data_IF_794991914270
#
_entry.id   IF_794991914270
#
_cell.length_a   1.000
_cell.length_b   1.000
_cell.length_c   1.000
_cell.angle_alpha   90.00
_cell.angle_beta   90.00
_cell.angle_gamma   90.00
#
_symmetry.space_group_name_H-M   'P 1'
#
loop_
_entity.id
_entity.type
_entity.pdbx_description
1 polymer ?
#
# COMPACT_ATOMS: atom_id res chain seq x y z
N UNK A 1 -5.27 22.24 -9.44
CA UNK A 1 -5.67 22.08 -8.25
C UNK A 1 -5.67 20.76 -7.59
N UNK A 2 -6.39 19.81 -8.76
CA UNK A 2 -6.64 18.19 -8.38
C UNK A 2 -5.48 17.60 -7.71
N UNK A 3 -4.33 17.86 -7.96
CA UNK A 3 -3.45 17.09 -7.34
C UNK A 3 -2.86 17.65 -6.01
N UNK A 4 -3.30 18.98 -5.60
CA UNK A 4 -3.01 18.98 -4.02
C UNK A 4 -4.27 18.55 -3.32
N UNK A 5 -5.25 18.16 -3.70
CA UNK A 5 -6.46 18.00 -3.05
C UNK A 5 -5.80 16.37 -2.66
N UNK A 6 -5.47 15.84 -3.69
CA UNK A 6 -4.94 14.42 -3.65
C UNK A 6 -4.09 13.94 -3.24
N UNK A 7 -3.45 15.01 -3.10
CA UNK A 7 -1.80 14.47 -1.93
C UNK A 7 -2.41 15.06 -0.73
N UNK A 8 -3.20 15.63 0.01
CA UNK A 8 -3.53 15.98 0.90
C UNK A 8 -4.68 14.96 1.11
N UNK A 9 -5.03 14.34 0.27
CA UNK A 9 -5.77 13.10 1.03
C UNK A 9 -5.32 11.97 0.92
N UNK A 10 -4.41 11.82 0.40
CA UNK A 10 -3.27 10.82 0.86
C UNK A 10 -2.33 11.00 1.91
N UNK A 11 -1.76 12.28 2.14
CA UNK A 11 -1.12 12.67 3.52
C UNK A 11 -2.28 12.15 4.77
N UNK A 12 -3.35 12.38 4.95
CA UNK A 12 -3.91 12.47 5.61
C UNK A 12 -4.52 10.99 5.74
N UNK A 13 -4.73 9.93 5.33
CA UNK A 13 -5.14 8.78 5.09
C UNK A 13 -3.91 8.04 5.92
N UNK A 14 -2.76 8.74 5.13
CA UNK A 14 -1.50 7.52 5.80
C UNK A 14 -0.90 8.29 6.96
N UNK A 15 -1.12 9.31 7.51
CA UNK A 15 -0.89 9.91 8.91
C UNK A 15 -1.91 9.20 9.75
N UNK A 16 -3.10 9.15 9.48
CA UNK A 16 -4.15 8.34 10.42
C UNK A 16 -3.83 6.54 10.69
N UNK A 17 -3.42 6.07 9.28
CA UNK A 17 -3.07 4.90 9.92
C UNK A 17 -1.92 4.78 10.54
N UNK A 18 -0.66 6.05 10.03
CA UNK A 18 0.72 5.39 11.26
C UNK A 18 0.38 5.89 12.90
N UNK A 19 -1.05 6.82 13.20
CA UNK A 19 -1.34 7.04 14.67
C UNK A 19 -1.82 5.68 14.91
N UNK A 20 -3.14 5.08 14.19
CA UNK A 20 -3.64 4.03 14.78
C UNK A 20 -2.83 2.77 14.69
N UNK A 21 -1.47 2.65 14.09
CA UNK A 21 -0.37 1.28 14.39
C UNK A 21 0.48 1.83 15.72
N UNK A 22 0.77 2.83 15.86
CA UNK A 22 1.47 3.61 17.33
C UNK A 22 0.36 3.49 18.00
N UNK A 23 -0.75 3.99 18.38
CA UNK A 23 -1.68 3.55 18.99
C UNK A 23 -1.56 1.43 19.88
N UNK A 24 -1.88 0.92 18.24
CA UNK A 24 -1.98 -0.19 18.22
C UNK A 24 -1.11 -1.12 19.26
N UNK A 25 0.36 -0.78 18.87
CA UNK A 25 1.98 -1.17 19.09
C UNK A 25 2.12 -0.30 20.55
N UNK A 26 1.21 0.23 20.96
CA UNK A 26 1.68 1.08 22.14
C UNK A 26 1.00 0.71 23.79
N UNK A 27 0.03 0.40 23.26
CA UNK A 27 -1.53 0.22 23.90
C UNK A 27 -2.39 -1.32 23.90
N UNK A 28 -2.12 -2.08 22.53
CA UNK A 28 -2.39 -2.75 23.00
C UNK A 28 -1.49 -4.29 22.66
N UNK A 29 -2.03 -5.18 23.11
CA UNK A 29 -1.28 -6.38 22.60
C UNK A 29 -1.68 -7.55 21.19
N UNK A 30 -0.82 -7.76 20.68
CA UNK A 30 -0.74 -8.17 19.19
C UNK A 30 -1.20 -9.53 19.21
N UNK A 31 -0.73 -10.10 20.75
CA UNK A 31 -1.03 -11.39 20.45
C UNK A 31 -2.41 -11.99 21.26
N UNK A 32 -3.32 -10.84 22.22
CA UNK A 32 -4.42 -11.18 22.50
C UNK A 32 -6.06 -10.67 21.13
N UNK A 33 -5.64 -11.68 19.98
CA UNK A 33 -6.47 -11.84 19.26
C UNK A 33 -7.49 -12.53 18.78
N UNK A 34 -7.80 -13.10 20.29
CA UNK A 34 -8.80 -14.18 20.20
C UNK A 34 -10.29 -13.55 20.17
N UNK A 35 -10.52 -12.65 21.21
CA UNK A 35 -11.36 -11.82 20.90
C UNK A 35 -12.28 -11.05 19.66
N UNK A 36 -11.40 -10.69 18.80
CA UNK A 36 -11.62 -10.49 17.83
C UNK A 36 -11.64 -11.64 16.04
N UNK A 37 -11.21 -12.61 16.09
CA UNK A 37 -12.02 -14.28 16.06
C UNK A 37 -13.31 -14.84 16.45
N UNK A 38 -13.63 -14.33 17.67
CA UNK A 38 -14.93 -14.91 18.31
C UNK A 38 -16.38 -14.30 17.90
N UNK A 39 -15.55 -12.99 16.90
CA UNK A 39 -16.47 -12.10 16.82
C UNK A 39 -16.80 -12.02 15.26
N UNK A 40 -18.33 -12.11 14.59
CA UNK A 40 -17.81 -12.51 13.11
C UNK A 40 -17.73 -11.54 12.20
N UNK A 41 -18.09 -9.74 12.97
CA UNK A 41 -17.71 -9.15 12.19
C UNK A 41 -16.17 -8.35 12.18
N UNK A 42 -15.49 -9.08 13.15
CA UNK A 42 -13.97 -9.07 13.34
C UNK A 42 -13.54 -9.88 12.23
N UNK A 43 -13.96 -11.12 11.92
CA UNK A 43 -13.41 -11.53 11.06
C UNK A 43 -13.47 -11.34 9.62
N UNK A 44 -14.80 -10.66 8.95
CA UNK A 44 -15.50 -9.93 8.10
C UNK A 44 -14.23 -9.10 7.94
N UNK A 45 -13.80 -8.08 9.15
CA UNK A 45 -13.32 -6.86 9.04
C UNK A 45 -11.94 -7.38 8.40
N UNK A 46 -11.42 -8.45 8.92
CA UNK A 46 -10.06 -9.15 8.71
C UNK A 46 -9.85 -9.36 7.02
N UNK A 47 -10.84 -9.84 6.84
CA UNK A 47 -10.83 -10.33 5.44
C UNK A 47 -11.00 -8.75 4.43
N UNK A 48 -11.22 -8.49 4.57
CA UNK A 48 -11.71 -6.86 3.94
C UNK A 48 -10.74 -6.20 3.81
N UNK A 49 -9.85 -6.47 5.01
CA UNK A 49 -8.23 -5.43 5.08
C UNK A 49 -7.26 -6.38 3.71
N UNK A 50 -7.45 -7.51 4.35
CA UNK A 50 -6.86 -8.55 3.24
C UNK A 50 -6.68 -8.41 1.69
N UNK A 51 -8.04 -8.60 1.84
CA UNK A 51 -8.78 -9.06 -0.38
C UNK A 51 -8.56 -7.55 -0.33
N UNK A 52 -8.55 -5.90 0.45
CA UNK A 52 -8.07 -4.94 0.23
C UNK A 52 -6.59 -4.91 -0.21
N UNK A 53 -5.78 -5.64 0.36
CA UNK A 53 -4.08 -5.23 0.08
C UNK A 53 -3.94 -6.39 -0.97
N UNK A 54 -4.35 -7.52 -1.78
CA UNK A 54 -4.50 -8.08 -2.94
C UNK A 54 -4.85 -7.21 -3.82
N UNK A 55 -5.89 -6.43 -4.27
CA UNK A 55 -6.29 -5.25 -5.10
C UNK A 55 -5.04 -4.66 -5.11
N UNK A 56 -4.68 -3.78 -4.25
CA UNK A 56 -3.37 -2.95 -4.28
C UNK A 56 -2.18 -3.16 -4.64
N UNK A 57 -2.12 -4.68 -4.80
CA UNK A 57 -0.99 -5.31 -4.90
C UNK A 57 -1.24 -6.01 -6.62
N UNK A 58 -2.53 -6.20 -6.82
CA UNK A 58 -2.54 -6.17 -8.22
C UNK A 58 -2.82 -4.60 -9.19
N UNK A 59 -3.05 -3.55 -8.28
CA UNK A 59 -2.66 -1.73 -8.93
C UNK A 59 -1.89 -2.23 -9.23
N UNK A 60 -0.37 -2.16 -8.04
CA UNK A 60 0.83 -2.33 -8.29
C UNK A 60 1.77 -2.58 -9.70
N UNK A 61 1.33 -4.36 -9.47
CA UNK A 61 1.52 -5.40 -10.47
C UNK A 61 1.43 -4.49 -12.24
N UNK A 62 0.29 -4.25 -12.37
CA UNK A 62 -0.52 -3.63 -13.54
C UNK A 62 0.51 -2.15 -13.87
N UNK A 63 0.71 -1.57 -12.72
CA UNK A 63 1.47 -0.62 -12.71
C UNK A 63 3.07 -0.26 -13.35
N UNK A 64 3.79 -1.31 -12.43
CA UNK A 64 5.02 -1.40 -12.39
C UNK A 64 5.68 -2.67 -13.62
N UNK A 65 6.32 -2.39 -14.40
CA UNK A 65 7.39 -3.60 -15.36
C UNK A 65 7.94 -4.22 -14.40
N UNK A 66 8.77 -3.80 -13.43
CA UNK A 66 9.94 -4.94 -12.62
C UNK A 66 9.64 -5.58 -11.84
N UNK A 67 9.07 -6.72 -12.18
CA UNK A 67 8.97 -7.86 -11.22
C UNK A 67 9.89 -7.85 -9.69
N UNK A 68 11.03 -7.84 -9.77
CA UNK A 68 11.73 -7.48 -8.01
C UNK A 68 10.93 -6.00 -7.52
N UNK A 69 11.01 -5.10 -8.02
CA UNK A 69 9.73 -4.04 -7.59
C UNK A 69 8.26 -4.19 -6.78
N UNK A 70 7.65 -5.29 -7.87
CA UNK A 70 6.40 -5.73 -7.33
C UNK A 70 6.96 -6.98 -6.27
N UNK A 71 7.27 -7.56 -6.08
CA UNK A 71 7.37 -8.18 -5.00
C UNK A 71 8.04 -7.75 -3.74
N UNK A 72 8.76 -7.09 -3.75
CA UNK A 72 9.55 -5.43 -2.60
C UNK A 72 8.42 -5.21 -2.21
N UNK A 73 7.43 -4.57 -3.17
CA UNK A 73 6.13 -3.33 -2.66
C UNK A 73 5.21 -4.50 -1.85
N UNK A 74 5.11 -5.77 -2.79
CA UNK A 74 3.61 -6.74 -2.36
C UNK A 74 4.18 -7.23 -0.87
N UNK A 75 5.31 -7.51 -0.58
CA UNK A 75 5.61 -8.21 0.76
C UNK A 75 5.83 -6.96 1.28
N UNK A 76 6.24 -5.75 1.72
CA UNK A 76 6.49 -4.36 1.93
C UNK A 76 4.47 -4.45 2.55
N UNK A 77 3.30 -4.58 2.02
CA UNK A 77 2.42 -3.60 2.20
C UNK A 77 1.82 -5.26 2.89
N UNK A 78 1.79 -6.62 3.01
CA UNK A 78 1.77 -7.56 3.47
C UNK A 78 2.39 -7.28 5.01
N UNK A 79 3.49 -6.70 5.12
CA UNK A 79 3.64 -6.78 6.53
C UNK A 79 3.29 -5.72 6.86
N UNK A 80 3.47 -4.39 6.33
CA UNK A 80 3.08 -3.09 6.78
C UNK A 80 1.54 -2.29 6.75
N UNK A 81 0.64 -3.11 6.11
CA UNK A 81 -0.61 -3.12 5.76
C UNK A 81 -0.71 -1.42 5.20
N UNK A 82 -2.20 -1.21 5.66
CA UNK A 82 -2.54 0.08 4.89
C UNK A 82 -1.62 1.29 4.74
N UNK A 83 -0.42 1.64 5.81
CA UNK A 83 0.62 2.59 5.63
C UNK A 83 1.54 2.66 4.54
N UNK A 84 1.93 1.44 4.09
CA UNK A 84 2.70 0.49 3.44
C UNK A 84 1.88 1.64 2.10
N UNK A 85 0.50 0.76 1.60
CA UNK A 85 0.15 1.34 0.49
C UNK A 85 -0.26 2.93 0.45
N UNK A 86 -0.16 3.55 1.82
CA UNK A 86 -0.49 5.01 1.42
C UNK A 86 0.89 5.64 0.88
N UNK A 87 2.07 5.39 1.92
CA UNK A 87 3.60 5.39 1.30
C UNK A 87 3.96 5.83 -0.36
N UNK A 88 3.47 4.30 -0.46
CA UNK A 88 3.53 4.00 -1.95
C UNK A 88 2.95 5.05 -3.23
N UNK A 89 1.50 4.77 -2.63
CA UNK A 89 0.91 5.96 -3.18
C UNK A 89 0.86 7.32 -3.16
N UNK A 90 2.01 7.93 -2.34
CA UNK A 90 2.53 9.44 -2.20
C UNK A 90 3.21 8.99 -3.07
N UNK A 91 4.29 8.59 -2.77
CA UNK A 91 5.37 8.24 -4.00
C UNK A 91 5.07 8.19 -5.38
N UNK A 92 3.77 7.83 -5.36
CA UNK A 92 3.25 7.45 -6.90
C UNK A 92 2.57 8.47 -7.67
N UNK A 93 1.98 9.62 -6.56
CA UNK A 93 1.53 10.92 -7.00
C UNK A 93 2.50 11.65 -7.07
N UNK A 94 4.11 11.31 -6.83
CA UNK A 94 4.84 12.65 -6.66
C UNK A 94 5.58 12.15 -8.16
N UNK A 95 5.96 11.40 -8.41
CA UNK A 95 5.81 10.45 -9.85
C UNK A 95 5.44 10.71 -11.00
N UNK A 96 4.14 11.07 -10.44
CA UNK A 96 3.21 11.19 -11.54
C UNK A 96 3.14 12.65 -12.35
N UNK A 97 3.75 13.85 -11.40
CA UNK A 97 3.56 15.33 -11.88
C UNK A 97 2.41 16.07 -11.99
N UNK A 98 1.34 15.22 -11.65
CA UNK A 98 0.17 15.34 -11.64
C UNK A 98 -0.72 15.42 -12.90
N UNK A 99 -0.40 14.10 -13.58
CA UNK A 99 -0.89 13.29 -14.91
C UNK A 99 -1.55 12.31 -14.09
N UNK A 100 -2.63 12.67 -13.89
CA UNK A 100 -3.62 11.27 -13.46
C UNK A 100 -3.26 9.96 -14.29
N UNK A 101 -3.25 10.04 -15.64
CA UNK A 101 -3.11 9.20 -16.52
C UNK A 101 -1.43 8.43 -15.90
N UNK A 102 -1.07 8.82 -15.27
CA UNK A 102 1.18 8.39 -15.18
C UNK A 102 0.80 7.74 -13.61
N UNK A 103 -0.31 8.38 -12.99
CA UNK A 103 -0.54 7.83 -11.42
C UNK A 103 -0.96 6.95 -11.61
N UNK A 104 -2.02 6.24 -12.51
CA UNK A 104 -3.09 4.82 -12.35
C UNK A 104 -1.89 4.05 -13.43
N UNK A 105 -1.61 4.35 -14.21
CA UNK A 105 -1.06 3.40 -15.52
C UNK A 105 0.47 3.08 -15.28
N UNK A 106 1.10 3.85 -14.17
CA UNK A 106 2.34 4.03 -14.21
C UNK A 106 3.23 4.84 -15.28
N UNK A 107 4.46 4.40 -15.86
CA UNK A 107 5.15 4.96 -16.71
C UNK A 107 5.64 3.64 -17.38
N UNK A 108 5.42 2.94 -18.31
CA UNK A 108 6.22 2.34 -18.88
C UNK A 108 7.42 1.88 -19.62
N UNK A 109 8.16 2.37 -18.55
CA UNK A 109 9.75 1.90 -18.33
C UNK A 109 10.30 0.80 -18.41
N UNK A 110 10.35 -0.05 -19.26
CA UNK A 110 11.16 -0.81 -19.16
C UNK A 110 12.26 -1.72 -18.38
N UNK A 111 11.98 -2.38 -17.44
CA UNK A 111 13.07 -2.59 -16.24
C UNK A 111 14.48 -2.72 -17.03
N UNK A 112 15.28 -1.56 -17.31
CA UNK A 112 16.90 -1.67 -17.38
C UNK A 112 17.21 -2.24 -16.59
N UNK A 113 17.93 -3.82 -17.02
CA UNK A 113 19.36 -4.36 -16.84
C UNK A 113 19.17 -5.14 -15.94
N UNK A 114 18.37 -6.43 -16.32
CA UNK A 114 18.87 -7.84 -16.28
C UNK A 114 20.15 -8.06 -17.00
N UNK A 115 21.52 -7.62 -17.22
CA UNK A 115 22.81 -7.91 -17.94
C UNK A 115 23.32 -8.94 -16.85
N UNK A 116 22.97 -10.58 -17.58
CA UNK A 116 23.75 -11.37 -17.53
C UNK A 116 25.44 -11.24 -16.91
N UNK A 117 25.39 -11.97 -15.62
CA UNK A 117 26.81 -12.60 -15.59
C UNK A 117 26.31 -13.70 -14.58
N UNK A 118 26.79 -14.80 -14.75
CA UNK A 118 27.16 -16.23 -14.72
C UNK A 118 26.52 -17.18 -14.92
#
# INVERSE_FOLDING_TARGET
MGNRIALLYLIVLTAVMAVALIYGFTLGDFLDFEELLENPWGIVSLFDVYVGFFFFIGWIVYRESCPGIILAWSVAILLGGNLVSGIYALIALFRSKGDARKFFLGQGQACSGQEEEA
#
